data_IF_861293781686
#
_entry.id   IF_861293781686
#
_cell.length_a   1.000
_cell.length_b   1.000
_cell.length_c   1.000
_cell.angle_alpha   90.00
_cell.angle_beta   90.00
_cell.angle_gamma   90.00
#
_symmetry.space_group_name_H-M   'P 1'
#
loop_
_entity.id
_entity.type
_entity.pdbx_description
1 polymer ?
#
# COMPACT_ATOMS: atom_id res chain seq x y z
N UNK A 1 4.68 0.51 -10.09
CA UNK A 1 3.45 0.36 -9.52
C UNK A 1 3.81 -1.03 -8.63
N UNK A 2 2.91 -0.64 -7.35
CA UNK A 2 3.14 -2.01 -6.16
C UNK A 2 3.19 -3.41 -6.42
N UNK A 3 3.48 -4.53 -6.66
CA UNK A 3 3.09 -5.88 -7.37
C UNK A 3 2.27 -6.11 -5.88
N UNK A 4 1.30 -6.91 -6.45
CA UNK A 4 -0.53 -7.51 -6.03
C UNK A 4 0.66 -8.41 -5.23
N UNK A 5 2.02 -9.10 -5.08
CA UNK A 5 3.06 -10.13 -4.22
C UNK A 5 2.94 -9.81 -2.73
N UNK A 6 2.92 -8.12 -2.21
CA UNK A 6 2.64 -7.62 -1.31
C UNK A 6 1.99 -8.47 -0.04
N UNK A 7 0.91 -8.74 -0.94
CA UNK A 7 -0.27 -9.57 0.38
C UNK A 7 0.30 -10.42 0.68
N UNK A 8 1.67 -11.36 0.38
CA UNK A 8 2.32 -12.67 0.72
C UNK A 8 3.16 -12.20 2.10
N UNK A 9 3.14 -11.22 2.10
CA UNK A 9 3.83 -10.42 3.42
C UNK A 9 3.29 -10.45 4.59
N UNK A 10 2.98 -12.01 5.22
CA UNK A 10 1.82 -11.96 6.27
C UNK A 10 1.90 -11.50 7.74
N UNK A 11 3.92 -11.51 7.96
CA UNK A 11 4.26 -10.96 9.07
C UNK A 11 4.94 -8.99 8.68
N UNK A 12 4.33 -8.87 8.11
CA UNK A 12 4.64 -7.48 7.55
C UNK A 12 4.02 -6.35 8.55
N UNK A 13 4.83 -5.65 9.68
CA UNK A 13 4.27 -5.13 10.86
C UNK A 13 4.49 -3.39 10.10
N UNK A 14 5.33 -3.49 9.36
CA UNK A 14 5.67 -1.94 9.15
C UNK A 14 6.22 -1.69 7.61
N UNK A 15 5.75 -0.70 6.91
CA UNK A 15 5.48 -0.73 5.58
C UNK A 15 5.77 0.59 5.39
N UNK A 16 7.23 1.16 4.74
CA UNK A 16 7.27 2.94 4.45
C UNK A 16 7.65 2.79 2.90
N UNK A 17 6.63 3.66 2.06
CA UNK A 17 6.84 3.84 0.76
C UNK A 17 6.86 5.13 0.51
N UNK A 18 7.14 6.16 1.21
CA UNK A 18 7.11 7.60 1.71
C UNK A 18 8.16 7.90 0.34
N UNK A 19 7.71 9.28 0.03
CA UNK A 19 8.91 9.86 -0.67
C UNK A 19 9.46 8.82 -2.13
N UNK A 20 8.21 8.48 -2.35
CA UNK A 20 8.66 8.02 -3.98
C UNK A 20 7.86 8.39 -5.24
N UNK A 21 8.42 7.62 -6.66
CA UNK A 21 7.95 8.36 -7.24
C UNK A 21 6.49 6.99 -7.43
N UNK A 22 5.98 6.56 -6.67
CA UNK A 22 5.31 5.44 -7.23
C UNK A 22 4.04 5.95 -7.37
N UNK A 23 3.33 5.44 -8.37
CA UNK A 23 2.06 5.66 -9.19
C UNK A 23 1.21 4.74 -9.44
N UNK A 24 -0.11 4.84 -10.05
CA UNK A 24 -0.73 3.87 -10.29
C UNK A 24 -1.88 3.31 -8.97
N UNK A 25 -2.69 2.79 -9.00
CA UNK A 25 -3.68 2.01 -7.89
C UNK A 25 -2.85 1.38 -7.03
N UNK A 26 -3.40 2.01 -5.50
CA UNK A 26 -2.68 0.95 -4.55
C UNK A 26 -3.86 0.02 -4.20
N UNK A 27 -2.77 -0.89 -4.54
CA UNK A 27 -2.66 -2.53 -4.49
C UNK A 27 -3.98 -2.81 -3.04
N UNK A 28 -5.27 -3.31 -3.53
CA UNK A 28 -5.97 -3.56 -2.71
C UNK A 28 -5.41 -4.98 -1.83
N UNK A 29 -4.59 -5.66 -2.13
CA UNK A 29 -3.96 -6.66 -1.63
C UNK A 29 -3.04 -6.53 0.04
N UNK A 30 -2.86 -4.71 -0.35
CA UNK A 30 -2.22 -4.71 1.39
C UNK A 30 -3.54 -4.61 2.07
N UNK A 31 -4.73 -4.73 2.11
CA UNK A 31 -5.75 -4.79 3.40
C UNK A 31 -5.43 -6.50 3.42
N UNK A 32 -5.01 -7.37 3.08
CA UNK A 32 -4.30 -9.01 3.80
C UNK A 32 -3.33 -9.22 4.43
N UNK A 33 -2.43 -7.60 4.69
CA UNK A 33 -1.48 -7.81 5.69
C UNK A 33 -2.13 -7.40 7.13
N UNK A 34 -2.92 -8.72 7.97
CA UNK A 34 -3.42 -8.54 8.79
C UNK A 34 -2.45 -8.00 10.33
N UNK A 35 -1.59 -8.16 10.14
CA UNK A 35 -0.68 -7.94 11.48
C UNK A 35 -0.07 -6.05 11.25
N UNK A 36 -0.53 -5.25 9.78
CA UNK A 36 0.22 -4.12 9.93
C UNK A 36 0.11 -3.17 10.42
N UNK A 37 1.18 -2.64 11.12
CA UNK A 37 0.80 -1.59 12.25
C UNK A 37 1.08 -0.55 11.54
N UNK A 38 1.82 0.04 10.68
CA UNK A 38 2.28 1.30 10.56
C UNK A 38 2.29 0.90 8.93
N UNK A 39 1.70 1.80 8.22
CA UNK A 39 1.68 2.69 6.82
C UNK A 39 2.27 3.34 6.48
N UNK A 40 3.21 4.09 5.63
CA UNK A 40 4.04 5.08 5.51
C UNK A 40 4.02 4.99 3.88
N UNK A 41 2.51 6.31 3.23
CA UNK A 41 2.68 6.43 1.79
C UNK A 41 2.77 7.48 1.34
N UNK A 42 2.93 8.47 2.19
CA UNK A 42 3.09 9.96 1.57
C UNK A 42 3.65 10.34 0.56
N UNK A 43 3.97 11.20 -0.17
CA UNK A 43 4.82 11.69 -0.99
C UNK A 43 4.93 11.33 -2.11
N UNK A 44 3.83 10.55 -2.70
CA UNK A 44 4.04 9.15 -4.23
C UNK A 44 2.33 9.80 -5.08
N UNK A 45 2.40 9.12 -6.08
CA UNK A 45 1.56 9.54 -6.99
C UNK A 45 0.53 8.66 -6.80
N UNK A 46 0.06 7.82 -5.94
CA UNK A 46 -0.95 6.97 -5.78
C UNK A 46 -2.04 7.67 -6.40
N UNK A 47 -2.88 7.23 -7.03
CA UNK A 47 -4.71 7.45 -7.71
C UNK A 47 -5.77 6.48 -6.42
N UNK A 48 -6.02 8.00 -5.87
CA UNK A 48 -6.87 7.61 -4.79
C UNK A 48 -8.50 6.83 -5.35
N UNK A 49 -8.89 5.74 -4.80
CA UNK A 49 -9.47 4.85 -5.40
C UNK A 49 -10.74 5.50 -5.14
N UNK A 50 -12.15 5.91 -5.82
CA UNK A 50 -12.81 6.52 -5.58
C UNK A 50 -13.43 5.77 -4.32
N UNK A 51 -13.67 5.97 -3.53
CA UNK A 51 -14.59 5.59 -2.15
C UNK A 51 -16.04 6.08 -2.44
N UNK A 52 -16.89 4.80 -3.18
CA UNK A 52 -18.37 5.45 -3.67
C UNK A 52 -18.70 4.69 -2.11
N UNK A 53 -19.76 6.36 -1.47
CA UNK A 53 -20.23 6.42 -0.01
C UNK A 53 -21.06 5.39 -0.42
#
# INVERSE_FOLDING_TARGET
>A
DIPSSIGNLQFLMKLFLDNNLFKGSFPQEIGSLSILEVLAMSDNIFLQSKIRS
#
